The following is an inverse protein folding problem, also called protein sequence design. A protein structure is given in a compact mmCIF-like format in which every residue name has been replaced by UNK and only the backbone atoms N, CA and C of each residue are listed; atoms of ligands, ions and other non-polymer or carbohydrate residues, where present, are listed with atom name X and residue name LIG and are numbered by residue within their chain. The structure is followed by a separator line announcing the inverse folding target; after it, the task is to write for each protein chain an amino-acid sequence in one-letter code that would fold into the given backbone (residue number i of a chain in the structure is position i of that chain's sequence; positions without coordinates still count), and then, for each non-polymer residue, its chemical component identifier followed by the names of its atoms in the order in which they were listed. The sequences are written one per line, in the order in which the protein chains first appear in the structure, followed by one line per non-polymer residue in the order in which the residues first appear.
data_IF_207734321968
#
_entry.id   IF_207734321968
#
_cell.length_a   1.000
_cell.length_b   1.000
_cell.length_c   1.000
_cell.angle_alpha   90.00
_cell.angle_beta   90.00
_cell.angle_gamma   90.00
#
_symmetry.space_group_name_H-M   'P 1'
#
loop_
_entity.id
_entity.type
_entity.pdbx_description
1 polymer ?
#
# COMPACT_ATOMS: atom_id res chain seq x y z
N UNK A 1 -5.66 -3.62 -14.56
CA UNK A 1 -6.32 -4.32 -14.69
C UNK A 1 -5.83 -4.88 -13.66
N UNK A 2 -7.12 -5.18 -12.70
CA UNK A 2 -6.94 -5.74 -11.30
C UNK A 2 -7.60 -7.10 -11.33
N UNK A 3 -6.31 -8.07 -10.78
CA UNK A 3 -7.24 -9.56 -10.80
C UNK A 3 -7.90 -9.82 -9.32
N UNK A 4 -8.66 -10.83 -9.33
CA UNK A 4 -9.36 -11.68 -8.17
C UNK A 4 -8.31 -12.65 -7.44
N UNK A 5 -7.27 -12.49 -6.60
CA UNK A 5 -6.75 -13.40 -5.98
C UNK A 5 -7.42 -14.24 -4.57
N UNK A 6 -8.54 -13.56 -3.73
CA UNK A 6 -8.72 -14.32 -3.36
C UNK A 6 -10.30 -14.62 -3.14
N UNK A 7 -11.28 -14.94 -3.13
CA UNK A 7 -12.24 -14.54 -2.35
C UNK A 7 -12.90 -15.64 -1.04
N UNK A 8 -13.52 -14.55 -0.09
CA UNK A 8 -13.81 -16.04 1.37
C UNK A 8 -14.63 -14.80 2.11
N UNK A 9 -15.70 -15.26 3.17
CA UNK A 9 -16.82 -15.08 4.09
C UNK A 9 -15.77 -15.08 5.33
N UNK A 10 -15.89 -14.23 6.06
CA UNK A 10 -15.13 -13.57 7.41
C UNK A 10 -16.29 -13.96 8.25
N UNK A 11 -16.66 -14.30 9.12
CA UNK A 11 -17.70 -14.78 10.35
C UNK A 11 -16.92 -13.32 11.25
N UNK A 12 -17.88 -12.35 12.11
CA UNK A 12 -17.85 -11.34 12.45
C UNK A 12 -18.25 -11.01 13.85
N UNK A 13 -19.42 -12.15 14.29
CA UNK A 13 -19.65 -12.39 15.84
C UNK A 13 -20.11 -11.09 16.38
N UNK A 14 -20.06 -9.97 16.40
CA UNK A 14 -19.69 -8.68 17.40
C UNK A 14 -20.71 -9.14 18.35
N UNK A 15 -20.40 -8.36 19.67
CA UNK A 15 -21.48 -8.19 20.58
C UNK A 15 -22.83 -7.34 20.37
N UNK A 16 -23.59 -8.24 20.56
CA UNK A 16 -25.68 -7.54 20.58
C UNK A 16 -25.27 -5.79 20.81
N UNK A 17 -25.67 -5.20 19.79
CA UNK A 17 -26.08 -3.59 19.86
C UNK A 17 -24.80 -2.89 20.34
N UNK A 18 -23.75 -3.08 19.71
CA UNK A 18 -22.31 -2.65 20.19
C UNK A 18 -21.54 -2.83 18.75
N UNK A 19 -20.82 -1.53 18.90
CA UNK A 19 -20.44 -1.26 16.90
C UNK A 19 -19.06 -1.27 17.82
N UNK A 20 -18.23 -2.61 16.70
CA UNK A 20 -16.62 -3.11 17.32
C UNK A 20 -15.83 -2.82 16.21
N UNK A 21 -14.52 -2.46 16.23
CA UNK A 21 -13.18 -2.67 15.32
C UNK A 21 -12.79 -4.40 15.22
N UNK A 22 -13.13 -4.63 14.25
CA UNK A 22 -12.69 -6.08 13.90
C UNK A 22 -11.63 -6.10 13.01
N UNK A 23 -10.40 -7.54 13.18
CA UNK A 23 -9.59 -7.37 12.19
C UNK A 23 -9.89 -8.85 11.71
N UNK A 24 -9.86 -8.91 10.18
CA UNK A 24 -10.19 -9.69 9.29
C UNK A 24 -8.54 -10.96 9.58
N UNK A 25 -8.53 -11.67 9.83
CA UNK A 25 -6.93 -12.74 9.71
C UNK A 25 -7.12 -12.37 7.97
N UNK A 26 -5.68 -12.18 7.35
CA UNK A 26 -4.98 -12.34 6.46
C UNK A 26 -4.03 -13.26 6.18
N UNK A 27 -3.14 -13.68 7.67
CA UNK A 27 -2.13 -14.45 7.15
C UNK A 27 -2.10 -15.54 6.56
N UNK A 28 -2.97 -16.27 6.98
CA UNK A 28 -3.74 -17.33 5.85
C UNK A 28 -3.78 -17.55 4.45
N UNK A 29 -4.08 -16.27 4.41
CA UNK A 29 -4.47 -16.17 2.84
C UNK A 29 -3.05 -15.98 1.44
N UNK A 30 -2.49 -17.48 1.28
CA UNK A 30 -1.51 -17.58 0.54
C UNK A 30 -0.92 -16.12 -0.44
N UNK A 31 -2.31 -15.78 -1.39
CA UNK A 31 -2.03 -15.22 -2.37
C UNK A 31 -1.98 -13.51 -1.94
N UNK A 32 -2.42 -13.20 -0.74
CA UNK A 32 -2.01 -11.80 0.41
C UNK A 32 -0.86 -11.86 0.81
N UNK A 33 0.42 -12.74 1.25
CA UNK A 33 1.44 -13.46 1.46
C UNK A 33 2.06 -12.50 0.10
N UNK A 34 1.86 -12.31 -0.73
CA UNK A 34 2.86 -11.55 -2.20
C UNK A 34 2.95 -9.94 -1.92
N UNK A 35 4.12 -9.56 -2.23
CA UNK A 35 4.32 -7.95 -2.52
C UNK A 35 3.46 -7.31 -3.34
N UNK A 36 1.83 -6.45 -3.07
CA UNK A 36 1.48 -5.93 -4.25
C UNK A 36 0.74 -5.01 -3.65
N UNK A 37 -0.01 -4.04 -4.46
CA UNK A 37 -0.87 -3.53 -4.27
C UNK A 37 -2.31 -4.31 -4.32
N UNK A 38 -3.10 -4.20 -3.36
CA UNK A 38 -4.49 -4.62 -3.23
C UNK A 38 -5.86 -4.36 -2.82
N UNK A 39 -7.20 -4.49 -3.76
CA UNK A 39 -8.18 -3.90 -3.10
C UNK A 39 -8.82 -5.12 -2.83
N UNK A 40 -9.86 -4.85 -1.24
CA UNK A 40 -10.57 -5.78 -1.03
C UNK A 40 -11.84 -5.42 -0.97
N UNK A 41 -13.36 -5.31 -0.96
CA UNK A 41 -14.28 -5.23 -1.74
C UNK A 41 -15.80 -6.13 -0.92
N UNK A 42 -16.38 -5.91 -0.09
CA UNK A 42 -16.81 -6.39 0.73
C UNK A 42 -18.50 -6.22 -0.20
N UNK A 43 -18.65 -7.30 -0.25
CA UNK A 43 -20.21 -7.92 -0.27
C UNK A 43 -20.84 -7.60 0.29
N UNK A 44 -22.01 -6.84 0.11
CA UNK A 44 -23.35 -6.61 1.03
C UNK A 44 -24.33 -7.54 0.94
N UNK A 45 -24.48 -8.24 2.10
CA UNK A 45 -25.19 -9.82 2.62
C UNK A 45 -26.55 -8.99 3.19
N UNK A 46 -27.73 -8.46 2.55
CA UNK A 46 -28.81 -8.17 3.03
C UNK A 46 -29.29 -6.70 3.02
N UNK A 47 -29.95 -6.16 4.02
CA UNK A 47 -30.18 -4.91 4.01
C UNK A 47 -28.82 -4.01 5.45
N UNK A 48 -27.84 -4.21 4.80
CA UNK A 48 -26.83 -3.75 5.69
C UNK A 48 -26.03 -2.20 4.62
N UNK A 49 -26.44 -1.03 5.35
CA UNK A 49 -26.05 -0.01 5.11
C UNK A 49 -24.83 0.02 4.91
N UNK A 50 -23.43 -0.35 4.26
CA UNK A 50 -22.37 -0.02 4.07
C UNK A 50 -21.95 1.48 3.74
N UNK A 51 -21.38 2.02 4.99
CA UNK A 51 -20.81 3.22 4.23
C UNK A 51 -18.91 3.55 3.39
N UNK A 52 -18.53 2.17 3.20
CA UNK A 52 -17.26 1.93 2.89
C UNK A 52 -17.25 0.58 2.42
N UNK A 53 -17.36 0.28 1.06
CA UNK A 53 -17.36 -0.76 0.97
C UNK A 53 -16.38 -1.61 -0.25
N UNK A 54 -15.13 -0.31 -0.19
CA UNK A 54 -13.99 -0.92 -0.67
C UNK A 54 -12.69 -0.44 0.37
N UNK A 55 -11.36 -0.99 0.24
CA UNK A 55 -10.51 -0.58 0.59
C UNK A 55 -9.14 -0.98 0.02
N UNK A 56 -8.57 0.16 -0.13
CA UNK A 56 -6.74 -0.05 -0.83
C UNK A 56 -6.12 -0.37 0.16
N UNK A 57 -5.24 -1.53 0.18
CA UNK A 57 -3.76 -1.66 0.78
C UNK A 57 -2.45 -2.43 0.12
N UNK A 58 -1.41 -1.66 0.87
CA UNK A 58 -0.09 -2.38 0.06
C UNK A 58 0.50 -3.02 0.76
N UNK A 59 1.14 -4.40 0.57
CA UNK A 59 2.12 -5.07 0.92
C UNK A 59 3.66 -5.21 0.51
N UNK A 60 4.66 -4.42 0.83
CA UNK A 60 5.72 -4.33 0.68
C UNK A 60 6.50 -3.89 2.07
N UNK A 61 8.12 -4.64 1.15
CA UNK A 61 8.91 -3.66 2.58
C UNK A 61 9.83 -2.59 2.35
N UNK A 62 8.97 -2.14 1.17
CA UNK A 62 10.04 -0.75 0.84
C UNK A 62 9.17 0.40 1.54
N UNK A 63 10.01 1.03 2.45
CA UNK A 63 9.27 2.49 2.77
C UNK A 63 9.64 3.45 1.87
N UNK A 64 9.19 4.38 1.98
CA UNK A 64 9.40 5.66 0.81
C UNK A 64 9.02 6.98 1.94
N UNK A 65 10.00 7.84 1.79
CA UNK A 65 9.55 9.34 2.33
C UNK A 65 10.29 10.42 1.56
N UNK A 66 10.00 11.45 1.30
CA UNK A 66 10.39 12.17 0.25
C UNK A 66 9.90 13.69 1.28
N UNK A 67 11.35 14.70 0.70
CA UNK A 67 10.85 15.86 0.92
C UNK A 67 11.68 16.82 0.02
N UNK A 68 10.30 18.03 -0.11
CA UNK A 68 10.46 19.22 -1.19
C UNK A 68 10.88 20.40 -0.69
N UNK A 69 12.16 20.87 -1.72
CA UNK A 69 12.82 22.27 -1.57
C UNK A 69 12.41 22.91 -2.47
N UNK A 70 12.62 23.76 -2.87
CA UNK A 70 12.35 25.12 -3.89
C UNK A 70 12.93 24.19 -5.19
N UNK A 71 13.89 23.96 -5.57
CA UNK A 71 14.50 23.34 -6.68
C UNK A 71 14.44 21.91 -6.77
N UNK A 72 14.46 20.84 -5.70
CA UNK A 72 14.72 19.74 -6.01
C UNK A 72 13.39 18.89 -4.91
N UNK A 73 13.54 17.63 -5.20
CA UNK A 73 12.84 16.50 -3.99
C UNK A 73 13.95 15.37 -4.02
N UNK A 74 13.92 15.41 -2.38
CA UNK A 74 15.22 14.52 -1.98
C UNK A 74 13.74 13.50 -1.62
N UNK A 75 14.14 12.02 -1.94
CA UNK A 75 13.69 11.12 -1.50
C UNK A 75 14.41 9.61 -0.45
N UNK A 76 13.82 8.95 -0.15
CA UNK A 76 14.93 7.96 0.99
C UNK A 76 13.77 6.43 0.52
N UNK A 77 14.53 5.42 0.49
CA UNK A 77 14.30 4.04 0.23
C UNK A 77 14.64 3.65 1.34
N UNK A 78 13.83 2.82 2.14
CA UNK A 78 14.42 2.18 3.58
C UNK A 78 13.39 0.62 3.65
N UNK A 79 14.06 -0.30 4.70
CA UNK A 79 13.14 -1.54 4.75
C UNK A 79 12.04 -1.33 5.78
N UNK A 80 11.17 -1.65 5.64
CA UNK A 80 10.13 -1.41 7.00
C UNK A 80 9.93 -2.48 8.02
N UNK A 81 10.91 -3.42 7.53
CA UNK A 81 11.59 -4.55 8.47
C UNK A 81 11.88 -3.77 9.77
N UNK A 82 13.58 -3.44 9.40
CA UNK A 82 14.49 -2.81 10.32
C UNK A 82 14.74 -1.02 10.06
N UNK A 83 14.46 -0.84 9.13
CA UNK A 83 14.93 0.83 8.75
C UNK A 83 15.73 0.91 7.62
N UNK A 84 16.59 0.25 7.72
CA UNK A 84 17.93 0.32 6.99
C UNK A 84 17.92 0.70 5.35
N UNK A 85 18.48 1.63 5.21
CA UNK A 85 18.53 2.29 3.95
C UNK A 85 18.95 0.56 2.70
N UNK A 86 18.22 1.09 1.96
CA UNK A 86 17.75 0.26 0.71
C UNK A 86 18.16 0.85 -0.79
N UNK A 87 19.34 0.76 -1.12
CA UNK A 87 20.16 1.09 -2.56
C UNK A 87 19.14 0.00 -3.96
N UNK A 88 19.54 0.44 -5.00
CA UNK A 88 19.22 -0.08 -6.02
C UNK A 88 17.17 -0.19 -6.54
N UNK A 89 16.61 0.51 -5.04
CA UNK A 89 15.19 1.04 -5.74
C UNK A 89 14.80 1.62 -6.64
N UNK A 90 14.00 1.45 -7.79
CA UNK A 90 13.67 2.29 -8.69
C UNK A 90 12.80 3.08 -8.19
N UNK A 91 12.57 4.40 -8.46
CA UNK A 91 11.67 5.28 -7.87
C UNK A 91 11.44 6.25 -9.08
N UNK A 92 10.04 6.30 -9.46
CA UNK A 92 9.32 6.91 -10.90
C UNK A 92 8.28 7.83 -10.12
N UNK A 93 8.90 9.05 -10.80
CA UNK A 93 7.80 10.17 -10.47
C UNK A 93 6.61 10.08 -11.63
N UNK A 94 5.46 10.49 -10.92
CA UNK A 94 4.42 10.55 -11.86
C UNK A 94 3.28 11.43 -11.94
N UNK A 95 2.27 11.79 -12.69
CA UNK A 95 1.93 13.34 -12.70
C UNK A 95 0.28 12.46 -12.51
N UNK A 96 -0.80 13.51 -12.31
CA UNK A 96 -1.97 12.94 -12.11
C UNK A 96 -2.90 11.81 -12.89
N UNK A 97 -2.18 11.84 -14.24
CA UNK A 97 -2.87 11.01 -15.04
C UNK A 97 -1.74 9.58 -15.14
N UNK A 98 -0.75 9.80 -14.36
CA UNK A 98 -0.04 8.48 -14.32
C UNK A 98 1.34 8.50 -15.47
N UNK A 99 1.71 9.39 -16.05
CA UNK A 99 2.64 9.59 -16.85
C UNK A 99 3.72 9.85 -16.11
N UNK A 100 5.10 9.21 -16.46
CA UNK A 100 6.35 9.46 -15.90
C UNK A 100 6.78 10.74 -16.35
N UNK A 101 7.17 11.57 -15.34
CA UNK A 101 8.29 12.81 -15.58
C UNK A 101 9.64 12.64 -15.00
N UNK A 102 9.82 11.97 -14.20
CA UNK A 102 11.54 11.29 -13.72
C UNK A 102 11.35 9.67 -13.17
N UNK A 103 12.44 9.67 -13.24
CA UNK A 103 13.13 7.90 -12.99
C UNK A 103 14.35 8.35 -12.49
N UNK A 104 14.55 7.72 -11.07
CA UNK A 104 16.05 7.16 -10.72
C UNK A 104 16.00 6.29 -9.99
N UNK A 105 17.39 5.40 -9.45
CA UNK A 105 17.61 4.30 -8.78
C UNK A 105 18.11 4.87 -7.48
N UNK A 106 17.68 4.56 -6.26
CA UNK A 106 18.71 5.11 -5.15
C UNK A 106 19.57 4.42 -4.97
N UNK A 107 20.73 5.10 -4.36
CA UNK A 107 22.10 5.11 -4.31
C UNK A 107 22.35 3.96 -2.92
N UNK A 108 23.58 4.09 -2.50
CA UNK A 108 24.03 3.09 -1.32
C UNK A 108 23.04 3.43 0.17
N UNK A 109 23.15 5.13 -0.06
CA UNK A 109 22.17 5.41 1.42
C UNK A 109 20.76 5.54 1.04
N UNK A 110 20.18 4.98 0.33
CA UNK A 110 18.77 4.74 0.09
C UNK A 110 18.31 6.11 -0.48
N UNK A 111 18.77 7.20 -0.81
CA UNK A 111 18.46 8.62 -1.39
C UNK A 111 18.54 8.58 -3.08
N UNK A 112 17.32 9.12 -3.20
CA UNK A 112 17.54 9.43 -4.43
C UNK A 112 17.31 10.76 -4.55
N UNK A 113 18.10 12.29 -5.36
CA UNK A 113 17.39 13.18 -5.62
C UNK A 113 16.64 13.46 -7.43
N UNK A 114 15.32 13.98 -7.56
CA UNK A 114 14.72 14.34 -8.36
C UNK A 114 14.72 15.63 -8.23
N UNK A 115 15.20 16.31 -9.43
CA UNK A 115 14.99 18.36 -9.83
C UNK A 115 16.40 18.79 -9.71
N UNK A 116 16.43 19.63 -11.46
CA UNK A 116 16.90 20.44 -11.40
C UNK A 116 16.25 21.61 -12.77
#
# INVERSE_FOLDING_TARGET
MADLVYTGRFDLNPARNTREKLLLPLSDIKPLQQAGVYVAVMNQAGHYNYSNAATLFTLSDIGVSAHRYHNRLDIFTQSLENGAAQSGIEIVLLNDKGQTLAQATSDAQGHVQLGG
#
